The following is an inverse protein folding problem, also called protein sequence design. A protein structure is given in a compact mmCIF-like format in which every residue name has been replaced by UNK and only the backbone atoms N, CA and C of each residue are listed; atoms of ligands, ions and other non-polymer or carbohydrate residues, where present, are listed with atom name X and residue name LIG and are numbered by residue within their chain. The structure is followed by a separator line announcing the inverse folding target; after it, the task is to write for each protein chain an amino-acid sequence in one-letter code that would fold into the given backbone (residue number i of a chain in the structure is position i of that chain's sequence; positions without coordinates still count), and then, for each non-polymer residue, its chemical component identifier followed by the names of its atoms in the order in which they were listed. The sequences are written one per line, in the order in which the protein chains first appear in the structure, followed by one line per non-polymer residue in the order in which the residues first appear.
data_IF_503004629447
#
_entry.id   IF_503004629447
#
_cell.length_a   1.000
_cell.length_b   1.000
_cell.length_c   1.000
_cell.angle_alpha   90.00
_cell.angle_beta   90.00
_cell.angle_gamma   90.00
#
_symmetry.space_group_name_H-M   'P 1'
#
loop_
_entity.id
_entity.type
_entity.pdbx_description
1 polymer ?
#
# COMPACT_ATOMS: atom_id res chain seq x y z
N UNK A 1 -5.35 -46.03 3.38
CA UNK A 1 -3.86 -45.08 4.13
C UNK A 1 -4.66 -44.02 4.78
N UNK A 2 -4.53 -43.28 5.84
CA UNK A 2 -4.81 -42.31 7.02
C UNK A 2 -4.43 -41.40 6.33
N UNK A 3 -4.68 -40.28 5.71
CA UNK A 3 -4.48 -38.95 5.99
C UNK A 3 -5.01 -38.16 6.85
N UNK A 4 -4.59 -36.71 7.33
CA UNK A 4 -5.61 -36.34 8.44
C UNK A 4 -6.31 -35.73 7.62
N UNK A 5 -5.97 -35.29 6.40
CA UNK A 5 -6.72 -34.23 5.41
C UNK A 5 -7.12 -35.15 4.21
N UNK A 6 -8.19 -34.58 3.26
CA UNK A 6 -8.28 -35.19 2.45
C UNK A 6 -7.42 -35.08 1.24
N UNK A 7 -6.07 -34.44 0.91
CA UNK A 7 -5.72 -33.82 0.01
C UNK A 7 -4.29 -33.29 0.70
N UNK A 8 -3.26 -33.24 0.31
CA UNK A 8 -1.85 -32.96 0.16
C UNK A 8 -2.21 -31.09 1.07
N UNK A 9 -2.02 -31.08 1.97
CA UNK A 9 -1.94 -29.16 2.40
C UNK A 9 -0.65 -28.75 2.18
N UNK A 10 -0.89 -27.29 1.69
CA UNK A 10 0.75 -26.93 2.32
C UNK A 10 0.69 -26.46 3.85
N UNK A 11 1.31 -26.86 4.30
CA UNK A 11 1.64 -26.70 6.05
C UNK A 11 2.45 -25.78 6.00
N UNK A 12 2.94 -25.25 5.29
CA UNK A 12 3.85 -23.59 5.78
C UNK A 12 2.84 -22.52 5.75
N UNK A 13 2.00 -22.62 4.27
CA UNK A 13 0.95 -21.55 4.13
C UNK A 13 0.46 -21.39 5.54
N UNK A 14 -0.13 -23.04 5.78
CA UNK A 14 -1.37 -23.09 7.37
C UNK A 14 -0.39 -22.58 8.54
N UNK A 15 0.56 -22.47 8.36
CA UNK A 15 1.58 -22.32 9.46
C UNK A 15 1.66 -20.39 9.61
N UNK A 16 2.38 -20.53 8.39
CA UNK A 16 2.25 -18.79 8.33
C UNK A 16 1.04 -18.03 8.30
N UNK A 17 -0.20 -18.92 8.09
CA UNK A 17 -1.60 -17.96 8.24
C UNK A 17 -1.98 -17.84 9.98
N UNK A 18 -1.61 -19.12 10.48
CA UNK A 18 -1.93 -18.76 12.35
C UNK A 18 -1.39 -18.21 12.58
N UNK A 19 0.22 -17.84 12.58
CA UNK A 19 0.78 -16.87 12.99
C UNK A 19 0.48 -15.34 12.19
N UNK A 20 -0.16 -15.28 11.41
CA UNK A 20 -0.65 -13.99 11.21
C UNK A 20 -1.77 -13.64 11.64
N UNK A 21 -3.04 -14.40 11.75
CA UNK A 21 -3.99 -14.35 12.53
C UNK A 21 -3.68 -13.89 13.87
N UNK A 22 -2.81 -14.93 14.82
CA UNK A 22 -2.49 -14.25 16.23
C UNK A 22 -1.80 -13.04 16.35
N UNK A 23 -0.69 -12.88 15.39
CA UNK A 23 -0.23 -10.87 15.52
C UNK A 23 -1.66 -10.21 15.12
N UNK A 24 -2.46 -10.63 14.33
CA UNK A 24 -3.71 -9.76 13.97
C UNK A 24 -4.52 -9.46 15.29
N UNK A 25 -4.65 -10.66 16.51
CA UNK A 25 -5.33 -10.89 17.62
C UNK A 25 -4.57 -10.35 18.39
N UNK A 26 -3.40 -10.30 18.60
CA UNK A 26 -2.96 -9.73 19.86
C UNK A 26 -2.92 -8.17 19.67
N UNK A 27 -2.66 -7.44 18.47
CA UNK A 27 -2.76 -6.20 18.13
C UNK A 27 -4.28 -5.84 18.30
N UNK A 28 -5.09 -5.94 18.33
CA UNK A 28 -6.75 -5.85 18.31
C UNK A 28 -7.23 -5.36 17.23
N UNK A 29 -8.37 -5.95 16.64
CA UNK A 29 -9.08 -5.63 15.25
C UNK A 29 -8.92 -3.83 15.62
N UNK A 30 -9.56 -3.41 16.34
CA UNK A 30 -9.80 -1.77 16.40
C UNK A 30 -8.48 -0.99 16.39
N UNK A 31 -7.78 -1.41 17.03
CA UNK A 31 -6.39 -0.98 17.31
C UNK A 31 -5.58 -0.74 15.47
N UNK A 32 -5.45 -2.12 14.64
CA UNK A 32 -5.46 -2.39 13.39
C UNK A 32 -6.13 -1.72 12.41
N UNK A 33 -7.39 -1.50 12.70
CA UNK A 33 -8.07 -0.28 11.97
C UNK A 33 -7.89 1.00 12.18
N UNK A 34 -7.62 1.08 13.35
CA UNK A 34 -7.48 2.75 13.17
C UNK A 34 -6.07 3.28 12.51
N UNK A 35 -5.40 2.18 13.03
CA UNK A 35 -4.05 2.76 12.38
C UNK A 35 -3.62 2.71 10.84
N UNK A 36 -4.62 1.84 10.37
CA UNK A 36 -4.58 2.05 8.38
C UNK A 36 -5.68 3.14 8.20
N UNK A 37 -6.48 3.69 8.98
CA UNK A 37 -6.68 4.84 8.89
C UNK A 37 -6.43 6.24 8.88
N UNK A 38 -5.50 6.18 10.09
CA UNK A 38 -4.42 7.53 10.49
C UNK A 38 -3.27 7.45 9.19
N UNK A 39 -2.98 6.07 9.25
CA UNK A 39 -1.30 6.12 7.84
C UNK A 39 -2.29 6.65 6.74
N UNK A 40 -3.27 5.89 6.11
CA UNK A 40 -3.66 6.63 4.74
C UNK A 40 -3.89 8.12 4.98
N UNK A 41 -5.05 8.33 6.36
CA UNK A 41 -4.84 9.58 5.93
C UNK A 41 -3.61 10.71 6.22
N UNK A 42 -2.94 10.56 6.71
CA UNK A 42 -1.65 11.41 6.32
C UNK A 42 -0.75 11.04 5.16
N UNK A 43 -0.67 9.76 4.64
CA UNK A 43 -0.28 9.88 3.36
C UNK A 43 -1.21 10.74 2.05
N UNK A 44 -2.39 10.61 2.37
CA UNK A 44 -3.43 11.70 1.26
C UNK A 44 -3.07 12.89 1.74
N UNK A 45 -3.09 13.20 2.77
CA UNK A 45 -2.84 14.85 3.12
C UNK A 45 -1.22 14.90 2.72
N UNK A 46 -0.49 14.48 2.82
CA UNK A 46 0.98 14.53 2.23
C UNK A 46 1.39 14.55 0.82
N UNK A 47 0.81 13.89 0.22
CA UNK A 47 0.40 13.43 -1.31
C UNK A 47 -0.25 14.86 -1.83
N UNK A 48 -1.53 15.26 -1.44
CA UNK A 48 -1.80 16.11 -1.91
C UNK A 48 -1.52 17.53 -1.93
N UNK A 49 -0.65 17.85 -1.20
CA UNK A 49 -0.02 18.80 -0.73
C UNK A 49 1.40 18.89 -1.83
N UNK A 50 1.57 18.09 -2.46
CA UNK A 50 2.67 17.64 -4.06
C UNK A 50 2.20 17.75 -4.86
N UNK A 51 0.72 17.71 -5.05
CA UNK A 51 -0.14 18.05 -6.15
C UNK A 51 -0.76 17.45 -6.89
N UNK A 52 -0.81 16.05 -6.03
CA UNK A 52 -1.57 14.49 -6.95
C UNK A 52 -3.03 14.82 -6.09
N UNK A 53 -3.84 14.35 -7.57
CA UNK A 53 -5.24 14.48 -7.11
C UNK A 53 -5.33 12.85 -6.46
N UNK A 54 -6.59 12.75 -5.99
CA UNK A 54 -6.90 11.04 -5.00
C UNK A 54 -8.32 10.98 -6.33
N UNK A 55 -8.33 9.34 -6.35
CA UNK A 55 -9.17 8.93 -7.07
C UNK A 55 -10.36 8.86 -6.18
N UNK A 56 -10.41 8.80 -5.37
CA UNK A 56 -11.28 8.58 -3.87
C UNK A 56 -11.26 9.11 -2.53
N UNK A 57 -12.28 9.93 -2.23
CA UNK A 57 -12.10 10.95 -1.01
C UNK A 57 -13.04 10.43 0.08
N UNK A 58 -12.85 10.74 1.16
CA UNK A 58 -14.11 10.98 2.31
C UNK A 58 -14.19 9.15 2.73
N UNK A 59 -15.82 9.21 2.65
CA UNK A 59 -16.17 7.99 3.07
C UNK A 59 -16.09 6.89 2.38
N UNK A 60 -16.04 6.74 1.20
CA UNK A 60 -15.49 5.61 -0.11
C UNK A 60 -14.16 5.69 0.10
N UNK A 61 -13.01 6.35 0.44
CA UNK A 61 -11.73 6.18 0.34
C UNK A 61 -11.46 4.85 1.28
N UNK A 62 -10.25 3.76 0.72
CA UNK A 62 -10.17 2.77 1.57
C UNK A 62 -8.74 3.53 2.55
N UNK A 63 -8.88 2.21 3.71
CA UNK A 63 -7.78 2.88 4.36
C UNK A 63 -6.46 1.83 4.19
N UNK A 64 -6.80 0.98 3.43
CA UNK A 64 -5.59 -0.29 3.32
C UNK A 64 -5.37 0.54 2.09
N UNK A 65 -5.00 1.22 1.07
CA UNK A 65 -4.90 1.42 0.23
C UNK A 65 -5.37 2.71 -0.67
N UNK A 66 -4.38 3.96 -1.15
CA UNK A 66 -4.86 5.24 -1.93
C UNK A 66 -4.57 5.05 -3.30
N UNK A 67 -5.46 5.41 -4.26
CA UNK A 67 -5.17 5.80 -5.52
C UNK A 67 -5.13 7.14 -5.95
N UNK A 68 -3.49 7.22 -6.54
CA UNK A 68 -3.41 8.62 -6.19
C UNK A 68 -2.91 8.88 -8.14
N UNK A 69 -3.56 10.25 -8.55
CA UNK A 69 -3.64 10.49 -9.88
C UNK A 69 -2.25 11.51 -10.08
N UNK A 70 -1.54 10.90 -10.67
CA UNK A 70 -0.13 12.57 -10.39
C UNK A 70 -0.46 13.85 -11.61
N UNK A 71 -0.01 14.43 -11.25
CA UNK A 71 -0.01 16.02 -11.85
C UNK A 71 0.19 16.25 -13.28
N UNK A 72 -0.38 16.57 -13.84
CA UNK A 72 -0.11 16.90 -15.48
C UNK A 72 1.43 16.79 -15.93
N UNK A 73 2.30 17.28 -15.46
CA UNK A 73 3.51 17.05 -15.74
C UNK A 73 4.16 15.90 -15.21
N UNK A 74 3.76 14.89 -14.41
CA UNK A 74 4.22 13.54 -14.07
C UNK A 74 3.75 12.58 -14.94
N UNK A 75 4.72 11.72 -15.47
CA UNK A 75 4.67 10.67 -16.20
C UNK A 75 4.84 9.61 -15.10
N UNK A 76 3.45 9.10 -14.58
CA UNK A 76 3.23 8.16 -13.79
C UNK A 76 4.26 6.68 -13.42
N UNK A 77 3.95 5.86 -14.62
CA UNK A 77 4.84 4.95 -15.08
C UNK A 77 6.72 5.10 -15.10
N UNK A 78 6.74 6.56 -15.80
CA UNK A 78 8.32 6.75 -15.22
C UNK A 78 8.46 6.86 -13.56
N UNK A 79 7.68 7.70 -12.98
CA UNK A 79 7.87 7.58 -11.55
C UNK A 79 8.13 6.37 -10.64
N UNK A 80 7.20 5.72 -11.27
CA UNK A 80 6.96 4.08 -10.50
C UNK A 80 8.16 3.29 -11.07
N UNK A 81 8.84 3.72 -11.84
CA UNK A 81 10.04 2.69 -12.39
C UNK A 81 11.31 2.98 -11.90
N UNK A 82 11.49 4.67 -11.55
CA UNK A 82 12.54 5.39 -10.50
C UNK A 82 12.42 4.82 -9.15
N UNK A 83 11.13 4.91 -8.66
CA UNK A 83 10.72 4.27 -7.13
C UNK A 83 11.91 2.94 -7.00
N UNK A 84 11.19 2.45 -8.23
CA UNK A 84 11.71 0.73 -8.13
C UNK A 84 13.10 0.64 -8.13
N UNK A 85 13.80 1.06 -9.52
CA UNK A 85 15.19 0.81 -9.77
C UNK A 85 16.43 1.76 -9.00
N UNK A 86 15.99 2.94 -8.17
CA UNK A 86 16.77 3.95 -7.76
C UNK A 86 16.29 4.20 -6.27
N UNK A 87 15.03 3.61 -5.70
CA UNK A 87 14.96 3.74 -4.43
C UNK A 87 14.56 1.94 -4.20
N UNK A 88 14.18 0.98 -4.48
CA UNK A 88 13.61 -0.10 -4.23
C UNK A 88 12.34 0.32 -4.35
N UNK A 89 11.45 1.03 -3.82
CA UNK A 89 10.31 1.22 -3.85
C UNK A 89 9.57 0.83 -4.98
N UNK A 90 8.61 0.27 -4.56
CA UNK A 90 7.18 -0.44 -5.44
C UNK A 90 6.45 -0.46 -5.04
N UNK A 91 5.33 0.13 -5.29
CA UNK A 91 3.73 1.26 -5.54
C UNK A 91 3.48 0.01 -6.75
N UNK A 92 2.44 0.47 -6.62
CA UNK A 92 1.49 -0.69 -7.79
C UNK A 92 0.90 0.56 -8.78
N UNK A 93 0.86 0.18 -9.95
CA UNK A 93 0.33 0.93 -11.21
C UNK A 93 -1.44 0.54 -10.77
N UNK A 94 -1.83 1.50 -11.71
CA UNK A 94 -3.40 1.35 -12.27
C UNK A 94 -3.40 -0.18 -12.83
N UNK A 95 -4.53 -0.63 -12.87
CA UNK A 95 -5.23 -1.70 -13.31
C UNK A 95 -6.14 -1.35 -14.68
N UNK A 96 -6.24 -2.18 -15.64
CA UNK A 96 -6.97 -2.10 -16.58
C UNK A 96 -7.04 -0.17 -17.28
N UNK A 97 -8.24 -0.33 -17.47
CA UNK A 97 -8.26 0.84 -17.85
C UNK A 97 -7.50 2.17 -17.52
N UNK A 98 -7.12 2.00 -16.25
CA UNK A 98 -6.45 3.16 -15.42
C UNK A 98 -4.98 2.78 -15.17
N UNK A 99 -4.24 1.57 -16.18
CA UNK A 99 -2.56 1.60 -16.37
C UNK A 99 -1.97 2.85 -16.67
N UNK A 100 -1.32 2.95 -16.64
CA UNK A 100 -0.33 4.32 -16.45
C UNK A 100 -1.35 5.90 -16.80
N UNK A 101 -1.89 5.84 -15.69
CA UNK A 101 -2.71 6.83 -15.24
C UNK A 101 -2.98 7.00 -13.72
N UNK A 102 -2.42 6.27 -12.95
CA UNK A 102 -2.83 6.24 -11.93
C UNK A 102 -1.71 5.65 -11.30
N UNK A 103 -1.55 5.80 -10.23
CA UNK A 103 -0.61 4.41 -8.92
C UNK A 103 -1.65 4.05 -7.60
N UNK A 104 -1.57 3.24 -7.16
CA UNK A 104 -2.02 2.53 -5.82
C UNK A 104 -0.99 2.24 -5.14
N UNK A 105 -0.82 3.10 -3.89
CA UNK A 105 -0.11 3.06 -2.80
C UNK A 105 -0.70 2.25 -1.33
N UNK A 106 0.06 0.79 -1.29
CA UNK A 106 -0.90 0.11 -0.31
C UNK A 106 -0.01 0.29 1.20
N UNK A 107 -1.21 0.13 1.90
CA UNK A 107 -0.72 0.88 3.64
C UNK A 107 -1.10 -0.59 4.40
N UNK A 108 -0.26 -1.92 3.78
CA UNK A 108 -0.74 -3.00 4.05
C UNK A 108 0.79 -3.64 4.86
N UNK A 109 0.26 -4.51 5.96
CA UNK A 109 1.80 -5.18 6.34
C UNK A 109 2.72 -3.98 7.27
N UNK A 110 4.15 -3.89 6.48
CA UNK A 110 5.05 -3.13 7.02
C UNK A 110 4.55 -2.03 6.48
N UNK A 111 4.02 -2.01 5.21
CA UNK A 111 4.14 -0.29 4.84
C UNK A 111 2.58 -0.04 5.26
N UNK A 112 2.12 -0.10 6.23
CA UNK A 112 1.64 0.47 7.49
C UNK A 112 1.78 1.57 8.54
N UNK A 113 3.50 1.98 8.00
CA UNK A 113 4.36 2.77 9.18
C UNK A 113 5.08 3.94 8.57
N UNK A 114 4.73 4.91 9.10
CA UNK A 114 5.12 5.96 9.21
C UNK A 114 6.78 6.45 8.71
N UNK A 115 7.90 5.77 8.51
CA UNK A 115 8.72 5.69 8.10
C UNK A 115 8.87 5.12 6.58
N UNK A 116 7.93 4.39 6.37
CA UNK A 116 7.51 3.83 5.02
C UNK A 116 6.99 4.90 4.64
N UNK A 117 6.43 5.41 4.74
CA UNK A 117 5.43 6.57 3.92
C UNK A 117 6.40 8.08 4.12
N UNK A 118 7.00 8.49 4.71
CA UNK A 118 8.10 9.15 4.78
C UNK A 118 9.25 9.10 3.85
N UNK A 119 9.64 7.40 3.83
CA UNK A 119 10.98 7.11 2.80
C UNK A 119 9.90 7.43 1.50
N UNK A 120 8.22 6.59 1.10
CA UNK A 120 8.31 7.17 -0.18
C UNK A 120 7.81 8.47 -0.48
N UNK A 121 7.13 8.98 0.24
CA UNK A 121 7.58 10.74 0.13
C UNK A 121 8.78 11.52 -0.48
N UNK A 122 9.56 11.14 0.54
CA UNK A 122 10.84 11.63 0.35
C UNK A 122 11.20 10.81 -1.04
N UNK A 123 11.55 10.06 -1.32
CA UNK A 123 11.80 9.46 -2.86
C UNK A 123 10.98 10.20 -4.35
N UNK A 124 9.46 10.80 -3.81
CA UNK A 124 8.97 11.48 -4.73
C UNK A 124 9.33 13.19 -5.04
N UNK A 125 9.72 13.47 -3.78
CA UNK A 125 10.29 14.51 -4.21
C UNK A 125 11.55 14.98 -4.22
N UNK A 126 12.45 13.72 -4.15
CA UNK A 126 13.53 13.40 -5.03
C UNK A 126 13.51 13.62 -6.55
N UNK A 127 12.32 12.49 -6.98
CA UNK A 127 12.37 12.63 -8.68
C UNK A 127 11.35 13.71 -9.10
N UNK A 128 11.10 15.12 -7.88
CA UNK A 128 10.15 16.03 -8.53
C UNK A 128 11.20 17.23 -8.61
N UNK A 129 12.63 17.66 -8.01
CA UNK A 129 13.55 17.94 -7.69
C UNK A 129 14.24 18.38 -9.37
#
# INVERSE_FOLDING_TARGET
AWHPSPVTVSSNAVAALHAGVQAIVAEGLENRVAEFRRIAELFRGEIGKRGFGLLAEGACASSVLTAVIPPPHINITHLLNTLREEKGIHVGNGLGKLNGHMARVGHLGLARSEAYVAALLEAIDDYMS
#
